data_IF_245682956350
#
_entry.id   IF_245682956350
#
_cell.length_a   1.000
_cell.length_b   1.000
_cell.length_c   1.000
_cell.angle_alpha   90.00
_cell.angle_beta   90.00
_cell.angle_gamma   90.00
#
_symmetry.space_group_name_H-M   'P 1'
#
loop_
_entity.id
_entity.type
_entity.pdbx_description
1 polymer ?
#
# COMPACT_ATOMS: atom_id res chain seq x y z
N UNK A 1 11.76 -9.14 5.43
CA UNK A 1 12.59 -9.67 6.70
C UNK A 1 12.03 -8.09 7.62
N UNK A 2 11.21 -8.85 8.61
CA UNK A 2 10.51 -8.35 9.52
C UNK A 2 11.33 -7.97 10.81
N UNK A 3 12.39 -7.19 11.18
CA UNK A 3 12.80 -6.18 11.95
C UNK A 3 11.85 -5.77 13.09
N UNK A 4 11.63 -6.65 14.18
CA UNK A 4 10.73 -5.81 15.18
C UNK A 4 11.33 -4.37 15.48
N UNK A 5 10.48 -3.81 15.54
CA UNK A 5 10.75 -2.53 16.33
C UNK A 5 10.49 -2.71 17.67
N UNK A 6 11.31 -2.71 18.70
CA UNK A 6 11.63 -3.26 19.94
C UNK A 6 11.37 -1.69 20.55
N UNK A 7 9.98 -1.70 20.58
CA UNK A 7 9.58 -0.53 21.57
C UNK A 7 9.12 -1.37 22.95
N UNK A 8 10.20 -1.24 23.55
CA UNK A 8 10.22 -1.43 25.10
C UNK A 8 9.25 -0.56 25.63
N UNK A 9 8.09 0.25 25.10
CA UNK A 9 7.27 0.58 26.26
C UNK A 9 6.74 -0.71 27.15
N UNK A 10 8.18 -0.77 28.38
CA UNK A 10 8.06 -0.94 29.72
C UNK A 10 7.13 -0.23 29.86
N UNK A 11 6.19 -0.44 30.25
CA UNK A 11 5.41 0.43 31.20
C UNK A 11 5.20 0.24 32.73
N UNK A 12 5.96 1.07 33.75
CA UNK A 12 6.25 1.21 34.57
C UNK A 12 4.70 1.35 35.58
N UNK A 13 3.98 -0.23 35.48
CA UNK A 13 2.66 -0.21 35.71
C UNK A 13 2.64 -1.35 36.63
N UNK A 14 2.23 -1.86 38.03
CA UNK A 14 1.86 -3.00 38.79
C UNK A 14 3.44 -3.29 39.22
N UNK A 15 3.76 -2.03 40.73
CA UNK A 15 3.84 -3.20 42.16
C UNK A 15 2.93 -3.88 42.38
N UNK A 16 2.50 -5.04 41.69
CA UNK A 16 2.07 -5.99 42.34
C UNK A 16 2.75 -6.99 43.09
N UNK A 17 2.80 -6.97 44.77
CA UNK A 17 3.35 -7.73 45.76
C UNK A 17 3.55 -9.00 45.20
N UNK A 18 4.46 -9.37 44.24
CA UNK A 18 4.75 -10.77 44.27
C UNK A 18 5.72 -11.00 45.54
N UNK A 19 5.63 -11.71 46.65
CA UNK A 19 6.64 -12.51 47.66
C UNK A 19 7.32 -12.93 47.09
N UNK A 20 8.59 -12.82 46.83
CA UNK A 20 9.15 -13.75 45.96
C UNK A 20 10.60 -14.08 47.06
N UNK A 21 10.85 -14.65 48.36
CA UNK A 21 11.82 -14.58 49.18
C UNK A 21 12.80 -15.82 48.70
N UNK A 22 12.22 -16.55 47.78
CA UNK A 22 12.99 -18.00 47.43
C UNK A 22 13.96 -18.13 46.39
N UNK A 23 13.58 -17.05 45.67
CA UNK A 23 14.70 -17.14 43.80
C UNK A 23 15.44 -15.77 43.85
N UNK A 24 15.75 -14.78 44.68
CA UNK A 24 16.99 -13.81 44.47
C UNK A 24 17.75 -13.63 45.75
N UNK A 25 18.68 -15.03 44.78
CA UNK A 25 19.93 -15.08 46.45
C UNK A 25 20.58 -13.26 45.66
N UNK A 26 20.24 -12.39 46.80
CA UNK A 26 20.99 -11.08 46.27
C UNK A 26 22.00 -10.40 47.72
N UNK A 27 22.93 -10.95 46.75
CA UNK A 27 24.26 -10.36 47.93
C UNK A 27 24.95 -9.50 46.90
N UNK A 28 24.62 -8.04 47.86
CA UNK A 28 25.17 -7.16 47.60
C UNK A 28 24.21 -5.74 48.25
N UNK A 29 24.63 -4.29 47.48
CA UNK A 29 23.80 -3.45 48.27
C UNK A 29 22.31 -3.22 47.70
N UNK A 30 21.76 -2.19 48.21
CA UNK A 30 20.13 -2.52 47.50
C UNK A 30 20.08 -2.29 46.71
N UNK A 31 21.05 -0.70 45.68
CA UNK A 31 20.93 -0.52 44.15
C UNK A 31 21.46 -1.79 43.13
N UNK A 32 22.51 -2.77 43.83
CA UNK A 32 23.36 -3.99 43.27
C UNK A 32 21.53 -4.93 43.11
N UNK A 33 21.26 -5.27 43.89
CA UNK A 33 19.78 -6.08 44.09
C UNK A 33 18.88 -5.30 42.80
N UNK A 34 18.72 -3.83 42.96
CA UNK A 34 17.31 -3.28 41.99
C UNK A 34 18.12 -3.52 40.23
N UNK A 35 19.49 -3.29 40.42
CA UNK A 35 19.90 -3.14 39.12
C UNK A 35 20.07 -4.82 38.23
N UNK A 36 19.78 -5.83 39.10
CA UNK A 36 19.84 -6.87 39.08
C UNK A 36 18.56 -7.77 38.46
N UNK A 37 17.57 -7.41 39.53
CA UNK A 37 15.84 -7.62 39.27
C UNK A 37 15.72 -6.66 37.87
N UNK A 38 15.85 -5.45 37.84
CA UNK A 38 15.34 -5.07 36.21
C UNK A 38 16.22 -5.84 35.32
N UNK A 39 17.55 -6.23 35.22
CA UNK A 39 18.69 -6.86 34.34
C UNK A 39 17.32 -8.43 34.13
N UNK A 40 17.02 -8.75 34.77
CA UNK A 40 16.37 -10.17 34.49
C UNK A 40 15.08 -9.98 34.15
N UNK A 41 14.61 -9.14 34.75
CA UNK A 41 13.01 -8.50 33.86
C UNK A 41 13.12 -8.21 32.66
N UNK A 42 13.63 -7.42 32.15
CA UNK A 42 14.17 -6.71 30.94
C UNK A 42 14.21 -7.97 30.34
N UNK A 43 15.65 -8.64 30.40
CA UNK A 43 15.96 -9.86 29.80
C UNK A 43 15.05 -11.00 29.15
N UNK A 44 14.07 -11.46 30.59
CA UNK A 44 12.96 -12.05 30.15
C UNK A 44 11.88 -11.71 29.48
N UNK A 45 11.62 -10.13 29.36
CA UNK A 45 10.83 -9.49 28.54
C UNK A 45 11.06 -9.78 27.26
N UNK A 46 12.45 -9.66 26.59
CA UNK A 46 12.79 -9.55 25.34
C UNK A 46 12.94 -10.89 24.77
N UNK A 47 13.54 -11.65 25.73
CA UNK A 47 13.39 -13.02 25.57
C UNK A 47 11.83 -13.81 25.00
N UNK A 48 10.98 -13.30 25.42
CA UNK A 48 9.92 -13.58 24.88
C UNK A 48 9.16 -12.82 24.06
N UNK A 49 9.43 -11.98 24.06
CA UNK A 49 9.42 -11.21 22.73
C UNK A 49 9.96 -11.46 21.18
N UNK A 50 11.23 -12.02 21.12
CA UNK A 50 12.18 -12.69 20.10
C UNK A 50 11.96 -14.28 20.53
N UNK A 51 11.21 -14.71 20.98
CA UNK A 51 10.87 -16.29 21.11
C UNK A 51 10.78 -17.13 19.57
N UNK A 52 10.26 -15.90 18.31
CA UNK A 52 9.88 -17.32 17.68
C UNK A 52 10.79 -16.74 16.16
N UNK A 53 11.96 -15.33 16.40
CA UNK A 53 12.48 -14.85 15.73
C UNK A 53 13.92 -16.12 15.84
N UNK A 54 13.71 -17.40 14.99
CA UNK A 54 15.23 -17.62 14.72
C UNK A 54 16.23 -17.24 14.44
N UNK A 55 16.52 -15.90 13.21
CA UNK A 55 17.17 -15.41 12.92
C UNK A 55 17.81 -14.32 13.09
N UNK A 56 17.67 -14.24 14.65
CA UNK A 56 17.99 -13.25 15.46
C UNK A 56 19.20 -13.27 16.41
N UNK A 57 20.00 -12.74 16.13
CA UNK A 57 21.65 -12.53 16.78
C UNK A 57 21.99 -12.23 17.46
N UNK A 58 21.24 -13.32 18.84
CA UNK A 58 21.23 -12.75 20.65
C UNK A 58 23.03 -12.24 20.69
N UNK A 59 24.26 -12.85 20.71
CA UNK A 59 25.30 -12.33 20.79
C UNK A 59 25.40 -10.83 20.18
N UNK A 60 25.07 -10.68 18.98
CA UNK A 60 25.53 -8.82 18.43
C UNK A 60 24.74 -8.12 19.27
N UNK A 61 22.46 -8.56 19.47
CA UNK A 61 22.07 -7.65 20.12
C UNK A 61 22.73 -7.66 21.58
N UNK A 62 23.72 -8.50 22.35
CA UNK A 62 24.19 -8.06 23.24
C UNK A 62 25.53 -7.30 23.70
N UNK A 63 26.50 -7.36 22.42
CA UNK A 63 27.64 -7.00 22.06
C UNK A 63 26.73 -5.59 22.13
N UNK A 64 25.46 -4.96 21.20
CA UNK A 64 25.48 -3.76 20.84
C UNK A 64 24.92 -2.89 22.06
N UNK A 65 24.56 -3.29 23.04
CA UNK A 65 23.76 -3.06 24.45
C UNK A 65 25.18 -2.37 25.38
N UNK A 66 25.80 -4.03 25.51
CA UNK A 66 27.21 -3.23 25.84
C UNK A 66 28.09 -2.15 25.48
N UNK A 67 28.01 -1.97 24.15
CA UNK A 67 28.77 -1.14 23.71
C UNK A 67 28.38 0.37 24.19
N UNK A 68 27.04 0.70 23.91
CA UNK A 68 26.22 1.76 24.65
C UNK A 68 26.18 2.08 25.89
N UNK A 69 25.96 0.72 26.89
CA UNK A 69 25.93 0.92 28.20
C UNK A 69 27.45 0.98 28.50
N UNK A 70 28.55 1.19 27.81
CA UNK A 70 29.92 1.40 28.06
C UNK A 70 30.60 2.93 28.06
N UNK A 71 29.70 3.26 27.31
CA UNK A 71 29.62 5.05 26.69
C UNK A 71 29.76 6.13 28.04
N UNK A 72 30.57 7.26 28.26
CA UNK A 72 30.01 7.90 29.20
C UNK A 72 29.89 9.23 28.64
N UNK A 73 28.98 10.13 29.42
CA UNK A 73 28.51 11.15 28.97
C UNK A 73 28.86 12.12 27.88
N UNK A 74 30.51 11.94 27.53
CA UNK A 74 31.48 12.74 26.49
C UNK A 74 30.89 12.47 25.08
N UNK A 75 29.47 10.94 25.35
CA UNK A 75 29.40 10.46 23.96
C UNK A 75 27.98 10.55 23.60
N UNK A 76 27.09 11.23 23.98
CA UNK A 76 25.70 11.92 24.16
C UNK A 76 25.32 12.00 23.05
N UNK A 77 26.13 12.89 22.51
CA UNK A 77 25.88 13.84 20.93
C UNK A 77 26.42 12.91 19.89
N UNK A 78 26.77 11.35 20.33
CA UNK A 78 27.10 10.38 19.29
C UNK A 78 25.89 9.22 19.28
N UNK A 79 25.41 8.70 20.59
CA UNK A 79 24.32 7.89 20.84
C UNK A 79 23.47 8.25 20.28
N UNK A 80 22.86 9.98 20.53
CA UNK A 80 21.80 10.54 19.70
C UNK A 80 22.01 10.66 18.07
N UNK A 81 23.12 10.38 17.66
CA UNK A 81 23.38 10.44 16.65
C UNK A 81 23.20 9.00 15.63
N UNK A 82 23.50 8.29 16.86
CA UNK A 82 23.24 6.43 16.12
C UNK A 82 21.83 6.21 16.71
N UNK A 83 20.95 7.27 17.14
CA UNK A 83 19.70 6.72 17.21
C UNK A 83 18.56 7.08 16.49
N UNK A 84 19.05 8.87 15.98
CA UNK A 84 18.50 9.06 14.63
C UNK A 84 18.88 8.30 13.44
N UNK A 85 20.50 7.97 13.31
CA UNK A 85 20.76 7.23 12.40
C UNK A 85 19.84 5.82 12.00
N UNK A 86 19.45 5.21 13.46
CA UNK A 86 18.77 3.78 13.35
C UNK A 86 16.83 4.55 12.67
N UNK A 87 16.52 5.40 13.24
CA UNK A 87 14.97 6.27 12.77
C UNK A 87 14.96 6.10 11.45
N UNK A 88 16.16 7.22 10.70
CA UNK A 88 15.93 7.45 9.53
C UNK A 88 15.86 5.66 8.51
N UNK A 89 16.94 4.73 8.88
CA UNK A 89 16.44 3.42 8.59
C UNK A 89 16.06 2.88 8.72
N UNK A 90 15.37 2.78 9.40
CA UNK A 90 13.52 2.05 9.18
C UNK A 90 12.64 2.91 8.69
N UNK A 91 12.54 4.25 8.87
CA UNK A 91 12.08 5.11 8.05
C UNK A 91 12.01 4.86 6.24
N UNK A 92 13.56 4.47 6.02
CA UNK A 92 13.66 3.96 4.08
C UNK A 92 13.27 2.94 4.06
N UNK A 93 13.31 1.71 5.19
CA UNK A 93 12.85 0.51 4.89
C UNK A 93 11.61 0.63 4.75
N UNK A 94 9.91 1.24 5.83
CA UNK A 94 9.08 1.23 6.06
C UNK A 94 8.87 1.77 4.32
N UNK A 95 9.33 2.91 3.65
CA UNK A 95 9.29 3.34 2.71
C UNK A 95 9.38 2.21 1.46
N UNK A 96 10.28 1.78 1.23
CA UNK A 96 10.63 0.47 0.52
C UNK A 96 9.50 -0.80 0.63
N UNK A 97 9.15 -1.41 2.02
CA UNK A 97 8.30 -2.12 2.24
C UNK A 97 6.61 -1.82 1.47
N UNK A 98 6.17 -0.61 1.77
CA UNK A 98 5.10 0.08 2.02
C UNK A 98 4.83 0.42 0.38
N UNK A 99 5.45 1.50 0.07
CA UNK A 99 5.48 2.44 -1.33
C UNK A 99 6.45 1.66 -2.31
N UNK A 100 7.51 0.89 -2.10
CA UNK A 100 8.14 0.93 -3.40
C UNK A 100 8.98 1.63 -3.18
N UNK A 101 9.37 2.17 -2.48
CA UNK A 101 10.41 4.02 -2.47
C UNK A 101 11.62 3.63 -1.98
N UNK A 102 12.80 2.95 -2.63
CA UNK A 102 14.16 3.03 -2.49
C UNK A 102 14.96 4.52 -2.32
N UNK A 103 15.42 4.70 -1.23
CA UNK A 103 15.95 6.00 -0.76
C UNK A 103 18.14 5.71 -0.54
N UNK A 104 18.32 6.41 -0.95
CA UNK A 104 19.96 6.32 -1.48
C UNK A 104 20.26 7.01 -0.15
N UNK A 105 20.93 6.32 0.83
CA UNK A 105 21.42 6.50 2.65
C UNK A 105 22.67 7.55 2.36
N UNK A 106 23.86 7.03 1.41
CA UNK A 106 24.53 8.28 1.04
C UNK A 106 24.07 9.50 0.79
N UNK A 107 23.19 9.55 0.10
CA UNK A 107 22.85 10.80 -0.85
C UNK A 107 21.71 11.13 0.87
N UNK A 108 21.23 10.70 1.02
CA UNK A 108 20.26 10.89 2.33
C UNK A 108 21.44 11.87 3.46
N UNK A 109 22.41 11.00 3.87
CA UNK A 109 23.45 11.72 4.86
C UNK A 109 24.08 12.47 4.44
N UNK A 110 24.60 12.86 3.34
CA UNK A 110 25.42 13.76 1.97
C UNK A 110 24.67 15.31 2.52
N UNK A 111 23.39 15.32 2.05
CA UNK A 111 22.38 16.41 2.25
C UNK A 111 22.25 16.79 3.42
N UNK A 112 21.78 15.69 4.72
CA UNK A 112 21.54 16.54 5.57
C UNK A 112 22.75 17.08 6.05
N UNK A 113 23.95 16.42 5.99
CA UNK A 113 24.87 17.00 6.53
C UNK A 113 25.27 18.55 6.12
N UNK A 114 24.97 18.92 5.03
CA UNK A 114 25.22 20.00 4.13
C UNK A 114 24.16 20.64 4.79
N UNK A 115 22.65 20.69 5.62
CA UNK A 115 21.55 21.14 5.93
C UNK A 115 21.92 21.69 6.88
N UNK A 116 22.68 20.33 7.95
CA UNK A 116 22.63 20.14 9.62
C UNK A 116 23.87 21.65 9.77
N UNK A 117 24.60 21.23 8.78
CA UNK A 117 26.46 22.26 9.15
C UNK A 117 26.10 23.84 8.58
N UNK A 118 24.57 23.95 7.94
CA UNK A 118 24.54 25.47 7.55
C UNK A 118 24.17 26.39 8.36
N UNK A 119 24.78 27.44 8.53
CA UNK A 119 24.25 29.02 8.72
C UNK A 119 22.80 29.09 8.78
N UNK A 120 22.43 28.87 8.00
CA UNK A 120 20.99 29.22 7.01
C UNK A 120 20.27 28.21 7.98
N UNK A 121 19.04 29.13 8.39
CA UNK A 121 17.64 28.16 8.81
C UNK A 121 16.64 28.26 7.88
N UNK A 122 16.48 27.44 7.50
CA UNK A 122 14.98 27.09 6.23
C UNK A 122 14.01 26.28 6.72
N UNK A 123 12.61 26.70 6.61
CA UNK A 123 11.47 26.71 7.32
C UNK A 123 11.31 25.08 6.47
N UNK A 124 11.94 24.09 7.17
CA UNK A 124 11.28 22.11 6.56
C UNK A 124 9.88 22.55 6.06
N UNK A 125 9.19 22.87 6.41
CA UNK A 125 7.60 22.93 5.52
C UNK A 125 8.05 23.00 4.20
N UNK A 126 8.62 23.91 3.97
CA UNK A 126 8.96 23.96 2.17
C UNK A 126 8.80 23.07 1.59
N UNK A 127 10.06 22.05 1.81
CA UNK A 127 10.15 20.87 1.18
C UNK A 127 9.11 20.02 1.04
N UNK A 128 7.83 19.91 2.13
CA UNK A 128 6.50 18.98 2.15
C UNK A 128 5.80 18.38 1.02
N UNK A 129 5.65 19.78 0.16
CA UNK A 129 4.81 19.54 -1.00
C UNK A 129 5.79 18.81 -2.33
N UNK A 130 7.26 19.03 -2.35
CA UNK A 130 8.16 18.38 -3.04
C UNK A 130 8.52 17.29 -2.95
N UNK A 131 8.11 16.66 -1.61
CA UNK A 131 8.50 15.50 -1.04
C UNK A 131 7.14 15.16 -1.13
N UNK A 132 6.21 15.38 -1.38
CA UNK A 132 4.56 14.51 -1.48
C UNK A 132 4.65 14.46 -3.10
N UNK A 133 5.02 15.42 -3.95
CA UNK A 133 5.38 15.46 -5.84
C UNK A 133 5.96 13.80 -6.39
N UNK A 134 7.26 14.10 -5.49
CA UNK A 134 8.52 12.98 -5.62
C UNK A 134 8.07 11.62 -4.91
N UNK A 135 7.56 11.78 -3.98
CA UNK A 135 6.73 10.33 -3.47
C UNK A 135 6.08 9.88 -3.99
N UNK A 136 5.12 10.45 -4.60
CA UNK A 136 3.88 9.85 -5.68
C UNK A 136 4.45 9.81 -7.03
N UNK A 137 5.25 10.45 -7.92
CA UNK A 137 6.20 10.32 -9.02
C UNK A 137 6.47 8.47 -8.71
N UNK A 138 7.78 8.45 -7.79
CA UNK A 138 8.66 7.81 -7.55
C UNK A 138 7.47 5.95 -7.56
N UNK A 139 6.62 6.55 -6.70
CA UNK A 139 5.22 5.37 -6.48
C UNK A 139 4.82 4.87 -7.67
N UNK A 140 4.26 5.51 -8.12
CA UNK A 140 3.67 5.17 -9.43
C UNK A 140 5.18 4.82 -10.44
N UNK A 141 5.93 5.31 -10.97
CA UNK A 141 6.99 4.43 -11.15
C UNK A 141 7.23 3.28 -11.24
N UNK A 142 7.89 2.84 -9.66
CA UNK A 142 7.57 1.34 -9.23
C UNK A 142 6.45 0.59 -9.49
N UNK A 143 5.23 1.07 -9.33
CA UNK A 143 3.91 0.58 -10.04
C UNK A 143 3.73 0.30 -11.54
N UNK A 144 5.10 0.77 -12.36
CA UNK A 144 4.70 0.75 -13.45
C UNK A 144 5.71 -0.23 -14.19
N UNK A 145 6.68 -0.42 -13.50
CA UNK A 145 7.70 -1.24 -13.58
C UNK A 145 7.70 -3.01 -12.41
N UNK A 146 6.27 -3.18 -12.20
CA UNK A 146 5.57 -4.43 -11.07
C UNK A 146 5.96 -5.04 -12.55
N UNK A 147 6.79 -6.83 -12.99
CA UNK A 147 5.73 -7.24 -13.83
C UNK A 147 4.95 -7.89 -14.15
N UNK A 148 4.03 -7.51 -13.61
CA UNK A 148 2.34 -7.75 -13.48
C UNK A 148 2.25 -6.88 -14.51
N UNK A 149 2.29 -5.51 -13.77
CA UNK A 149 1.86 -4.30 -14.70
C UNK A 149 2.24 -4.20 -16.36
N UNK A 150 3.74 -4.65 -16.47
CA UNK A 150 3.84 -4.78 -17.74
C UNK A 150 3.70 -5.89 -18.60
N UNK A 151 3.39 -7.21 -17.94
CA UNK A 151 3.11 -8.10 -18.70
C UNK A 151 1.09 -7.45 -18.58
N UNK A 152 0.58 -7.37 -17.90
CA UNK A 152 -0.87 -6.92 -18.46
C UNK A 152 -0.81 -5.69 -19.43
N UNK A 153 0.06 -5.03 -19.10
CA UNK A 153 -0.30 -3.78 -20.52
C UNK A 153 0.31 -4.53 -21.78
N UNK A 154 1.42 -5.50 -21.88
CA UNK A 154 1.41 -6.08 -22.72
C UNK A 154 -0.09 -7.17 -23.93
N UNK A 155 -0.57 -7.92 -22.59
CA UNK A 155 -1.62 -8.35 -22.75
C UNK A 155 -2.92 -7.51 -23.52
N UNK A 156 -2.94 -6.75 -23.10
CA UNK A 156 -4.18 -5.53 -23.38
C UNK A 156 -3.78 -5.26 -24.70
N UNK A 157 -2.47 -4.76 -25.35
CA UNK A 157 -2.74 -3.98 -26.55
C UNK A 157 -2.70 -5.25 -27.42
N UNK A 158 -1.62 -6.09 -27.17
CA UNK A 158 -2.09 -7.72 -28.16
C UNK A 158 -3.42 -8.34 -28.22
N UNK A 159 -4.47 -7.94 -27.13
CA UNK A 159 -5.73 -8.27 -27.50
C UNK A 159 -6.61 -7.72 -27.75
N UNK A 160 -6.22 -6.01 -27.93
CA UNK A 160 -6.69 -5.38 -28.91
C UNK A 160 -6.53 -5.87 -30.32
N UNK A 161 -5.36 -5.68 -30.75
CA UNK A 161 -4.50 -5.52 -31.91
C UNK A 161 -5.27 -6.66 -32.62
N UNK A 162 -5.20 -7.95 -31.82
CA UNK A 162 -5.65 -9.50 -32.27
C UNK A 162 -6.77 -9.57 -32.57
N UNK A 163 -7.86 -8.96 -31.41
CA UNK A 163 -9.30 -9.59 -31.40
C UNK A 163 -10.64 -8.36 -30.78
N UNK A 164 -9.90 -7.05 -31.10
CA UNK A 164 -10.94 -5.61 -31.25
C UNK A 164 -10.38 -4.87 -32.40
N UNK A 165 -9.67 -4.95 -33.13
CA UNK A 165 -9.50 -3.48 -33.85
C UNK A 165 -10.03 -3.88 -35.08
N UNK A 166 -9.60 -5.41 -35.04
CA UNK A 166 -9.97 -6.24 -36.67
C UNK A 166 -11.61 -6.84 -36.68
N UNK A 167 -12.09 -6.51 -35.40
CA UNK A 167 -13.58 -7.09 -35.26
C UNK A 167 -14.69 -6.36 -35.59
N UNK A 168 -15.55 -6.38 -37.21
CA UNK A 168 -16.37 -5.25 -37.50
C UNK A 168 -17.29 -5.12 -36.15
N UNK A 169 -17.95 -6.20 -35.12
CA UNK A 169 -18.71 -5.60 -34.71
C UNK A 169 -18.39 -4.96 -33.27
N UNK A 170 -17.26 -4.89 -33.01
CA UNK A 170 -16.63 -3.66 -32.35
C UNK A 170 -16.49 -2.14 -32.46
N UNK A 171 -17.24 -1.72 -31.75
CA UNK A 171 -16.79 -0.19 -31.84
C UNK A 171 -15.66 0.42 -30.73
N UNK A 172 -15.10 1.47 -31.15
CA UNK A 172 -14.65 2.35 -29.85
C UNK A 172 -15.02 3.52 -29.82
N UNK A 173 -15.37 3.87 -28.24
CA UNK A 173 -15.89 5.05 -28.22
C UNK A 173 -15.07 6.16 -28.15
N UNK A 174 -15.48 7.17 -27.95
CA UNK A 174 -14.46 8.55 -27.97
C UNK A 174 -13.56 8.38 -26.85
N UNK A 175 -13.89 8.22 -25.81
CA UNK A 175 -13.05 7.93 -24.57
C UNK A 175 -12.19 6.75 -24.39
N UNK A 176 -12.35 5.87 -25.37
CA UNK A 176 -10.98 5.24 -25.98
C UNK A 176 -12.09 3.47 -25.44
N UNK A 177 -12.81 3.21 -25.06
CA UNK A 177 -13.54 2.18 -24.30
C UNK A 177 -14.34 1.40 -25.49
N UNK A 178 -13.82 -0.23 -25.97
CA UNK A 178 -14.24 -0.99 -26.92
C UNK A 178 -15.44 -1.37 -26.63
N UNK A 179 -16.27 -1.62 -27.52
CA UNK A 179 -17.84 -2.26 -27.14
C UNK A 179 -18.48 -3.24 -28.26
N UNK A 180 -19.47 -4.02 -28.19
CA UNK A 180 -19.94 -4.81 -28.93
C UNK A 180 -21.35 -3.92 -28.39
N UNK A 181 -22.40 -4.20 -29.17
CA UNK A 181 -23.95 -4.00 -29.37
C UNK A 181 -24.34 -5.12 -29.17
N UNK A 182 -24.90 -5.76 -28.17
CA UNK A 182 -25.43 -6.95 -28.41
C UNK A 182 -27.07 -6.98 -28.32
N UNK A 183 -27.61 -5.79 -27.79
CA UNK A 183 -29.15 -5.64 -28.30
C UNK A 183 -28.85 -3.86 -27.68
N UNK A 184 -29.47 -3.40 -28.35
CA UNK A 184 -30.10 -2.05 -28.25
C UNK A 184 -31.16 -1.41 -27.41
N UNK A 185 -31.17 -0.65 -26.86
CA UNK A 185 -32.30 -0.32 -25.44
C UNK A 185 -33.20 0.56 -26.44
N UNK A 186 -33.94 1.18 -25.62
CA UNK A 186 -34.85 2.13 -26.18
C UNK A 186 -35.01 3.08 -25.50
N UNK A 187 -35.48 4.58 -25.81
CA UNK A 187 -35.74 5.96 -24.84
C UNK A 187 -34.65 6.34 -25.15
N UNK A 188 -34.57 7.18 -24.43
CA UNK A 188 -33.32 8.28 -24.17
C UNK A 188 -31.79 7.73 -23.50
N UNK A 189 -30.75 8.10 -23.65
CA UNK A 189 -29.61 7.74 -23.00
C UNK A 189 -29.48 8.74 -21.84
N UNK A 190 -29.02 7.02 -20.62
CA UNK A 190 -28.57 8.44 -19.75
C UNK A 190 -27.71 9.04 -19.49
N UNK A 191 -28.32 10.03 -18.26
CA UNK A 191 -27.19 11.17 -17.96
C UNK A 191 -26.47 11.13 -17.05
N UNK A 192 -25.48 11.89 -16.79
CA UNK A 192 -24.09 11.67 -15.89
C UNK A 192 -24.71 11.81 -14.43
N UNK A 193 -26.26 12.34 -13.72
CA UNK A 193 -26.68 12.03 -13.11
C UNK A 193 -27.21 11.27 -12.21
N UNK A 194 -27.82 10.33 -13.20
CA UNK A 194 -28.62 9.58 -12.88
C UNK A 194 -28.27 8.45 -12.20
N UNK A 195 -29.09 7.33 -11.85
CA UNK A 195 -28.83 6.59 -11.48
C UNK A 195 -29.70 5.58 -11.43
N UNK A 196 -28.97 4.67 -12.08
CA UNK A 196 -29.26 3.38 -13.21
C UNK A 196 -28.93 1.96 -13.06
N UNK A 197 -30.21 1.23 -13.16
CA UNK A 197 -30.33 -0.21 -12.64
C UNK A 197 -29.54 -1.01 -13.72
N UNK A 198 -28.36 -1.51 -13.37
CA UNK A 198 -27.46 -2.53 -13.93
C UNK A 198 -27.56 -3.57 -13.53
N UNK A 199 -27.50 -5.11 -14.84
CA UNK A 199 -27.32 -6.06 -14.19
C UNK A 199 -25.58 -6.21 -15.18
N UNK A 200 -24.39 -6.63 -14.33
CA UNK A 200 -23.37 -7.07 -14.82
C UNK A 200 -22.25 -8.16 -14.55
N UNK A 201 -21.43 -8.21 -15.16
CA UNK A 201 -20.50 -9.51 -15.08
C UNK A 201 -19.29 -9.21 -15.35
N UNK A 202 -18.24 -8.81 -14.38
CA UNK A 202 -17.18 -8.30 -14.91
C UNK A 202 -16.16 -9.77 -15.15
N UNK A 203 -14.81 -9.28 -15.50
CA UNK A 203 -14.30 -10.94 -16.28
C UNK A 203 -12.97 -10.11 -16.62
N UNK A 204 -11.49 -10.77 -16.25
CA UNK A 204 -10.66 -10.61 -16.71
C UNK A 204 -10.82 -11.46 -18.24
N UNK A 205 -9.28 -11.08 -18.99
CA UNK A 205 -8.84 -11.04 -20.29
C UNK A 205 -9.19 -13.01 -20.20
N UNK A 206 -8.58 -13.63 -19.63
CA UNK A 206 -8.59 -14.98 -19.22
C UNK A 206 -9.99 -15.84 -19.28
N UNK A 207 -11.61 -14.83 -19.01
CA UNK A 207 -12.44 -15.23 -19.18
C UNK A 207 -12.78 -15.92 -17.79
N UNK A 208 -11.88 -15.24 -16.84
CA UNK A 208 -12.77 -15.54 -15.22
C UNK A 208 -13.49 -14.64 -14.87
N UNK A 209 -14.17 -15.24 -14.24
CA UNK A 209 -15.30 -14.20 -13.07
C UNK A 209 -14.82 -13.38 -12.26
N UNK A 210 -14.71 -12.16 -12.42
CA UNK A 210 -14.21 -11.30 -10.53
C UNK A 210 -14.92 -10.55 -10.15
N UNK A 211 -15.89 -10.43 -10.44
CA UNK A 211 -17.58 -9.89 -9.99
C UNK A 211 -18.83 -9.92 -10.95
N UNK A 212 -20.28 -10.22 -10.40
CA UNK A 212 -21.30 -10.02 -10.95
C UNK A 212 -22.45 -10.26 -10.31
N UNK A 213 -22.88 -9.02 -10.33
CA UNK A 213 -24.76 -8.66 -10.15
C UNK A 213 -25.21 -9.86 -10.26
N UNK A 214 -25.06 -11.18 -10.48
CA UNK A 214 -26.19 -12.28 -10.82
C UNK A 214 -26.95 -11.72 -11.54
N UNK A 215 -28.82 -12.28 -11.48
CA UNK A 215 -29.77 -12.02 -11.39
C UNK A 215 -30.47 -10.58 -11.11
N UNK A 216 -29.93 -9.91 -10.38
CA UNK A 216 -30.15 -8.82 -9.62
C UNK A 216 -29.66 -7.62 -10.39
N UNK A 217 -30.48 -7.15 -10.55
CA UNK A 217 -30.10 -5.43 -10.80
C UNK A 217 -29.62 -4.71 -9.30
N UNK A 218 -28.24 -3.92 -10.01
CA UNK A 218 -28.17 -2.72 -8.79
C UNK A 218 -27.87 -1.66 -9.28
N UNK A 219 -27.70 -0.65 -8.38
CA UNK A 219 -28.13 0.78 -8.98
C UNK A 219 -26.23 1.36 -8.92
N UNK A 220 -26.27 1.88 -10.37
CA UNK A 220 -25.07 2.65 -10.39
C UNK A 220 -24.78 4.08 -10.91
N UNK A 221 -24.22 4.87 -10.48
CA UNK A 221 -24.19 6.15 -10.72
C UNK A 221 -22.86 6.34 -11.34
N UNK A 222 -23.02 6.60 -13.15
CA UNK A 222 -21.69 7.03 -14.04
C UNK A 222 -20.41 7.88 -13.16
N UNK A 223 -20.73 8.54 -12.04
CA UNK A 223 -19.51 8.95 -11.39
C UNK A 223 -19.36 8.46 -9.63
N UNK A 224 -19.83 7.15 -9.74
CA UNK A 224 -19.12 6.22 -8.82
C UNK A 224 -18.67 5.01 -9.49
N UNK A 225 -18.50 4.73 -10.31
CA UNK A 225 -18.24 3.58 -11.34
C UNK A 225 -16.78 4.39 -11.72
N UNK A 226 -15.60 2.19 -12.47
CA UNK A 226 -14.44 3.12 -13.77
C UNK A 226 -14.94 4.21 -14.49
N UNK A 227 -13.97 4.79 -14.74
CA UNK A 227 -14.55 6.01 -16.15
C UNK A 227 -14.85 5.33 -17.23
N UNK A 228 -14.44 3.95 -17.78
CA UNK A 228 -14.92 3.15 -19.45
C UNK A 228 -16.21 3.11 -18.48
N UNK A 229 -16.51 2.77 -17.37
CA UNK A 229 -18.01 2.04 -17.37
C UNK A 229 -19.24 3.45 -17.29
N UNK A 230 -18.06 4.15 -16.21
CA UNK A 230 -19.33 5.67 -16.63
C UNK A 230 -19.29 6.12 -17.94
N UNK A 231 -18.70 6.21 -18.86
CA UNK A 231 -18.81 6.83 -20.08
C UNK A 231 -19.94 6.36 -20.81
N UNK A 232 -19.68 4.71 -20.80
CA UNK A 232 -20.28 3.47 -21.28
C UNK A 232 -21.48 3.62 -21.65
N UNK A 233 -22.12 3.78 -19.62
CA UNK A 233 -23.73 3.94 -19.86
C UNK A 233 -24.58 4.80 -19.83
N UNK A 234 -23.68 6.00 -19.77
CA UNK A 234 -24.31 7.42 -20.74
C UNK A 234 -24.34 7.05 -21.88
N UNK A 235 -23.48 6.10 -22.77
CA UNK A 235 -24.24 6.28 -24.14
C UNK A 235 -25.31 5.00 -24.32
N UNK A 236 -25.36 4.43 -23.41
CA UNK A 236 -26.84 2.78 -23.21
C UNK A 236 -27.91 3.55 -23.25
N UNK A 237 -29.31 2.79 -23.38
CA UNK A 237 -30.72 3.19 -23.13
C UNK A 237 -31.17 1.91 -22.39
N UNK A 238 -31.94 2.42 -21.69
CA UNK A 238 -33.05 1.11 -21.32
C UNK A 238 -33.14 -0.06 -21.86
N UNK A 239 -33.11 -1.41 -21.31
CA UNK A 239 -32.53 -2.08 -21.85
C UNK A 239 -31.72 -2.31 -23.13
N UNK A 240 -30.76 -1.78 -22.94
CA UNK A 240 -29.46 -2.33 -23.71
C UNK A 240 -29.09 -3.21 -23.40
N UNK A 241 -28.24 -3.85 -23.98
CA UNK A 241 -27.24 -4.90 -23.06
C UNK A 241 -25.73 -4.86 -24.02
N UNK A 242 -24.72 -4.68 -23.62
CA UNK A 242 -23.07 -4.69 -24.04
C UNK A 242 -22.11 -5.25 -23.50
N UNK A 243 -21.33 -5.51 -24.50
CA UNK A 243 -20.02 -6.29 -23.81
C UNK A 243 -19.47 -5.20 -24.07
N UNK A 244 -18.92 -4.85 -23.13
CA UNK A 244 -17.33 -3.46 -23.02
C UNK A 244 -16.08 -3.92 -22.35
N UNK A 245 -15.07 -3.85 -22.67
CA UNK A 245 -13.83 -4.31 -23.33
C UNK A 245 -12.75 -2.76 -22.76
N UNK A 246 -12.98 -2.79 -21.21
CA UNK A 246 -12.48 -1.28 -20.98
C UNK A 246 -10.72 -1.55 -20.79
N UNK A 247 -10.07 -0.56 -21.14
CA UNK A 247 -8.64 -0.59 -21.03
C UNK A 247 -8.24 -0.14 -19.57
N UNK A 248 -7.36 -0.58 -19.50
CA UNK A 248 -6.36 -0.48 -17.71
C UNK A 248 -6.61 0.71 -17.75
N UNK A 249 -6.49 1.74 -18.47
CA UNK A 249 -6.36 3.40 -17.94
C UNK A 249 -7.41 3.81 -17.51
N UNK A 250 -8.67 2.97 -18.14
CA UNK A 250 -9.85 3.42 -18.17
C UNK A 250 -10.74 2.79 -16.77
N UNK A 251 -9.84 1.56 -16.45
CA UNK A 251 -10.49 0.84 -15.36
C UNK A 251 -9.75 1.19 -14.00
N UNK A 252 -9.14 0.27 -13.35
CA UNK A 252 -8.16 0.46 -12.05
C UNK A 252 -6.98 0.93 -11.85
N UNK A 253 -6.16 1.37 -13.87
CA UNK A 253 -4.94 1.34 -13.76
C UNK A 253 -3.82 0.77 -13.51
N UNK A 254 -2.50 1.76 -12.81
CA UNK A 254 -1.12 0.89 -12.18
C UNK A 254 -1.79 0.50 -10.44
N UNK A 255 -2.67 0.89 -10.11
CA UNK A 255 -3.26 0.93 -8.78
C UNK A 255 -3.53 -0.34 -8.47
N UNK A 256 -4.42 -0.97 -9.99
CA UNK A 256 -5.52 -2.60 -9.52
C UNK A 256 -6.40 -2.32 -8.16
N UNK A 257 -7.12 -3.52 -8.04
CA UNK A 257 -8.23 -3.40 -6.51
C UNK A 257 -8.20 -4.44 -6.37
N UNK A 258 -7.44 -4.18 -4.82
CA UNK A 258 -7.74 -5.86 -3.93
C UNK A 258 -6.71 -6.48 -4.29
N UNK A 259 -6.62 -7.81 -4.15
CA UNK A 259 -5.88 -8.96 -4.48
C UNK A 259 -6.58 -9.73 -5.99
N UNK A 260 -7.61 -8.67 -6.38
CA UNK A 260 -8.89 -9.77 -7.65
C UNK A 260 -7.99 -8.86 -8.92
N UNK A 261 -7.80 -7.51 -8.88
CA UNK A 261 -7.53 -6.98 -10.25
C UNK A 261 -5.84 -6.47 -9.74
N UNK A 262 -5.29 -6.97 -10.69
CA UNK A 262 -4.08 -6.61 -10.98
C UNK A 262 -3.76 -5.86 -11.79
N UNK A 263 -2.20 -4.79 -11.47
CA UNK A 263 -1.65 -3.61 -12.32
C UNK A 263 -2.31 -4.02 -13.62
N UNK A 264 -2.49 -2.47 -14.57
CA UNK A 264 -2.90 -2.01 -15.65
C UNK A 264 -3.32 -3.40 -16.47
N UNK A 265 -4.95 -3.71 -15.59
CA UNK A 265 -5.40 -4.86 -15.97
C UNK A 265 -6.65 -4.42 -17.04
N UNK A 266 -6.61 -4.94 -18.22
CA UNK A 266 -8.21 -4.59 -19.30
C UNK A 266 -9.29 -5.58 -18.88
N UNK A 267 -10.36 -4.65 -18.94
CA UNK A 267 -10.80 -5.60 -17.90
C UNK A 267 -12.42 -5.78 -19.04
N UNK A 268 -13.09 -7.12 -19.03
CA UNK A 268 -14.25 -7.48 -19.94
C UNK A 268 -16.01 -7.00 -18.43
N UNK A 269 -16.25 -6.67 -19.47
CA UNK A 269 -18.09 -6.43 -18.42
C UNK A 269 -18.98 -6.65 -19.70
N UNK A 270 -19.39 -7.72 -19.45
CA UNK A 270 -21.02 -7.95 -19.96
C UNK A 270 -21.98 -6.65 -19.52
N UNK A 271 -22.74 -6.04 -19.79
CA UNK A 271 -23.73 -4.75 -18.96
C UNK A 271 -25.04 -4.87 -19.68
N UNK A 272 -25.89 -4.98 -18.78
CA UNK A 272 -27.43 -5.07 -19.36
C UNK A 272 -27.93 -3.98 -18.36
N UNK A 273 -28.18 -2.65 -19.42
CA UNK A 273 -29.08 -1.34 -18.18
C UNK A 273 -30.64 -2.13 -18.19
N UNK A 274 -31.32 -1.74 -16.98
CA UNK A 274 -32.67 -2.36 -16.64
C UNK A 274 -33.52 -1.11 -17.00
N UNK A 275 -33.04 0.32 -16.28
CA UNK A 275 -33.68 0.99 -16.33
C UNK A 275 -33.27 2.50 -15.32
N UNK A 276 -33.84 3.82 -14.77
CA UNK A 276 -33.24 4.23 -13.88
C UNK A 276 -34.11 3.68 -12.03
N UNK A 277 -33.20 3.74 -11.53
CA UNK A 277 -33.37 3.51 -10.17
C UNK A 277 -34.67 4.64 -9.77
N UNK A 278 -35.85 3.85 -9.21
CA UNK A 278 -36.98 4.69 -8.86
C UNK A 278 -37.13 5.16 -7.66
N UNK A 279 -35.86 4.86 -6.52
CA UNK A 279 -35.42 5.99 -5.39
C UNK A 279 -35.20 7.22 -5.76
#
# INVERSE_FOLDING_TARGET
MKKILLMAAVAMGLMASCNCNSACGVEGSKSDSLSMVFGRMYGFGVKGELAHDTAFQKGEFIAGMKAVLAMDESKDDYIAGMQMGMQVKNIMAQAMERDGVEMDSKIWLKEFKKAFMSDTMIDPAIFQARVMELMAAVKKEAKEKDPRAVANKMNEKKFIADSLENNPEIKKSEGGVYYKVVKEGAGENFKVSDRIMVKYTGRHLNGEVFDSSKDDAVPFSPRGVIPGMGEMLQQMKPGAVYVLYIPADLAYGTDGSGATIQPNEMLIFDVETVGLDAK
#
